data_IF_015717635007
#
_entry.id   IF_015717635007
#
_cell.length_a   1.000
_cell.length_b   1.000
_cell.length_c   1.000
_cell.angle_alpha   90.00
_cell.angle_beta   90.00
_cell.angle_gamma   90.00
#
_symmetry.space_group_name_H-M   'P 1'
#
loop_
_entity.id
_entity.type
_entity.pdbx_description
1 polymer ?
#
# COMPACT_ATOMS: atom_id res chain seq x y z
N UNK A 1 14.05 70.27 6.93
CA UNK A 1 13.65 68.94 8.14
C UNK A 1 13.22 68.05 6.70
N UNK A 2 13.79 67.56 5.91
CA UNK A 2 12.99 66.46 4.80
C UNK A 2 13.74 65.36 4.35
N UNK A 3 13.83 64.13 5.21
CA UNK A 3 14.75 62.79 4.73
C UNK A 3 14.67 61.78 5.82
N UNK A 4 13.39 60.93 6.21
CA UNK A 4 13.35 59.90 6.70
C UNK A 4 12.03 59.58 6.74
N UNK A 5 11.29 59.01 5.62
CA UNK A 5 10.20 58.39 5.68
C UNK A 5 10.11 57.58 4.54
N UNK A 6 11.00 57.28 3.55
CA UNK A 6 10.76 56.25 2.64
C UNK A 6 11.45 54.74 2.40
N UNK A 7 12.05 54.33 3.96
CA UNK A 7 12.89 53.25 3.98
C UNK A 7 11.96 52.06 5.12
N UNK A 8 10.99 52.42 5.27
CA UNK A 8 10.14 51.40 6.26
C UNK A 8 8.74 50.88 5.19
N UNK A 9 8.57 51.33 4.45
CA UNK A 9 7.23 50.67 3.72
C UNK A 9 8.08 49.50 2.54
N UNK A 10 9.39 49.56 2.08
CA UNK A 10 10.25 48.46 0.97
C UNK A 10 9.99 47.17 1.76
N UNK A 11 9.83 47.41 2.74
CA UNK A 11 10.26 45.92 3.65
C UNK A 11 9.01 44.98 4.05
N UNK A 12 8.18 45.94 4.80
CA UNK A 12 7.05 44.95 5.03
C UNK A 12 5.83 44.48 3.66
N UNK A 13 6.34 44.99 2.46
CA UNK A 13 5.60 44.05 0.98
C UNK A 13 6.62 43.33 0.74
N UNK A 14 8.27 43.20 1.62
CA UNK A 14 8.62 42.04 0.66
C UNK A 14 8.52 41.24 1.69
N UNK A 15 7.77 41.18 2.94
CA UNK A 15 7.53 39.86 4.01
C UNK A 15 6.25 39.11 3.83
N UNK A 16 5.06 40.30 3.12
CA UNK A 16 4.04 39.22 2.54
C UNK A 16 4.05 38.82 2.05
N UNK A 17 4.69 38.56 0.99
CA UNK A 17 4.60 38.02 -0.48
C UNK A 17 5.46 36.70 -0.05
N UNK A 18 5.90 36.18 0.78
CA UNK A 18 6.98 35.34 1.00
C UNK A 18 6.18 34.65 1.86
N UNK A 19 5.25 34.46 2.75
CA UNK A 19 4.54 33.51 3.18
C UNK A 19 3.45 33.35 2.70
N UNK A 20 3.29 33.31 1.30
CA UNK A 20 1.42 32.93 0.27
C UNK A 20 2.27 32.37 -0.29
N UNK A 21 3.58 31.80 -0.95
CA UNK A 21 3.56 30.87 -2.01
C UNK A 21 4.21 29.51 -1.65
N UNK A 22 4.07 29.24 -0.21
CA UNK A 22 4.24 27.68 0.15
C UNK A 22 3.25 26.44 0.28
N UNK A 23 2.10 27.04 -0.01
CA UNK A 23 0.53 26.44 -0.20
C UNK A 23 0.31 25.77 -1.50
N UNK A 24 1.59 25.79 -2.44
CA UNK A 24 0.81 24.34 -3.65
C UNK A 24 1.90 23.34 -3.76
N UNK A 25 2.71 22.96 -3.03
CA UNK A 25 3.60 22.05 -2.94
C UNK A 25 3.03 20.20 -3.01
N UNK A 26 3.42 19.72 -3.81
CA UNK A 26 3.17 18.43 -4.30
C UNK A 26 2.33 17.52 -4.51
N UNK A 27 1.10 17.40 -5.23
CA UNK A 27 0.63 16.51 -5.54
C UNK A 27 1.74 15.32 -5.79
N UNK A 28 2.05 14.77 -4.93
CA UNK A 28 2.77 13.19 -4.50
C UNK A 28 1.55 12.35 -5.37
N UNK A 29 2.04 11.39 -6.95
CA UNK A 29 0.95 10.39 -6.82
C UNK A 29 0.74 9.73 -6.46
N UNK A 30 -0.27 9.99 -5.21
CA UNK A 30 -0.88 8.73 -4.59
C UNK A 30 -0.91 7.18 -5.57
N UNK A 31 -0.04 6.06 -4.32
CA UNK A 31 -0.25 4.77 -4.93
C UNK A 31 -1.59 4.59 -4.95
N UNK A 32 -1.95 3.54 -5.97
CA UNK A 32 -2.94 2.81 -6.06
C UNK A 32 -3.98 2.49 -5.09
N UNK A 33 -3.39 1.77 -3.81
CA UNK A 33 -4.27 1.69 -2.55
C UNK A 33 -4.87 2.63 -2.12
N UNK A 34 -4.23 4.09 -1.55
CA UNK A 34 -4.08 5.18 -1.42
C UNK A 34 -5.42 5.75 -2.45
N UNK A 35 -5.40 5.89 -3.44
CA UNK A 35 -6.40 6.10 -4.46
C UNK A 35 -8.47 5.23 -4.24
N UNK A 36 -7.42 3.84 -3.97
CA UNK A 36 -8.89 2.79 -3.67
C UNK A 36 -9.25 3.35 -2.92
N UNK A 37 -8.82 3.28 -1.73
CA UNK A 37 -9.44 3.87 0.03
C UNK A 37 -10.35 4.98 0.17
N UNK A 38 -9.82 5.92 -0.40
CA UNK A 38 -10.23 6.93 -0.48
C UNK A 38 -11.51 7.73 -1.69
N UNK A 39 -11.50 6.85 -2.61
CA UNK A 39 -12.65 6.60 -3.66
C UNK A 39 -14.22 5.50 -2.72
N UNK A 40 -13.66 4.65 -2.11
CA UNK A 40 -14.59 3.47 -1.09
C UNK A 40 -15.35 4.41 -0.29
N UNK A 41 -14.30 5.48 0.38
CA UNK A 41 -14.51 6.24 1.23
C UNK A 41 -16.04 7.33 1.02
N UNK A 42 -15.49 7.74 -0.30
CA UNK A 42 -16.87 8.69 -0.53
C UNK A 42 -18.04 7.69 -1.03
N UNK A 43 -17.72 6.69 -1.70
CA UNK A 43 -18.72 6.07 -1.75
C UNK A 43 -19.48 5.43 -0.94
N UNK A 44 -18.85 5.10 0.37
CA UNK A 44 -19.53 4.57 1.51
C UNK A 44 -20.32 6.04 2.33
N UNK A 45 -19.74 7.63 2.50
CA UNK A 45 -20.00 8.23 2.37
C UNK A 45 -21.65 8.76 2.15
N UNK A 46 -21.60 8.61 0.65
CA UNK A 46 -22.47 9.15 -0.10
C UNK A 46 -24.19 8.07 0.09
N UNK A 47 -23.18 6.86 0.47
CA UNK A 47 -24.47 5.39 0.79
C UNK A 47 -25.28 5.99 2.02
N UNK A 48 -24.68 6.24 2.75
CA UNK A 48 -24.93 7.39 4.13
C UNK A 48 -25.94 7.85 3.81
N UNK A 49 -25.76 8.92 3.36
CA UNK A 49 -26.67 9.54 2.80
C UNK A 49 -27.89 9.43 2.34
N UNK A 50 -28.08 8.40 1.45
CA UNK A 50 -29.32 7.80 1.29
C UNK A 50 -29.90 6.69 2.38
N UNK A 51 -28.77 6.32 2.99
CA UNK A 51 -29.62 5.11 3.64
C UNK A 51 -30.77 5.30 4.43
N UNK A 52 -32.04 4.45 4.15
CA UNK A 52 -33.09 4.56 4.93
C UNK A 52 -33.23 4.30 6.20
N UNK A 53 -34.09 4.35 7.25
CA UNK A 53 -34.04 3.62 8.74
C UNK A 53 -34.20 2.13 8.53
N UNK A 54 -33.63 1.65 9.16
CA UNK A 54 -33.82 -0.18 9.34
C UNK A 54 -33.73 -0.74 8.05
N UNK A 55 -32.80 -0.57 6.66
CA UNK A 55 -32.17 -1.00 5.86
C UNK A 55 -31.17 -1.48 6.08
N UNK A 56 -31.24 -2.57 7.06
CA UNK A 56 -30.01 -3.48 7.48
C UNK A 56 -29.13 -4.10 5.33
N UNK A 57 -30.21 -4.34 4.93
CA UNK A 57 -28.99 -4.96 3.54
C UNK A 57 -28.08 -3.84 2.75
N UNK A 58 -28.76 -2.69 2.88
CA UNK A 58 -28.05 -1.81 2.53
C UNK A 58 -26.62 -1.00 3.42
N UNK A 59 -27.16 -1.11 4.59
CA UNK A 59 -26.32 -0.90 6.11
C UNK A 59 -25.17 -1.85 5.75
N UNK A 60 -25.36 -3.12 5.52
CA UNK A 60 -24.42 -3.73 5.37
C UNK A 60 -23.37 -3.70 4.28
N UNK A 61 -24.10 -3.39 3.10
CA UNK A 61 -23.08 -3.17 2.23
C UNK A 61 -22.35 -2.41 2.14
N UNK A 62 -22.81 -0.84 2.73
CA UNK A 62 -21.73 -0.21 3.05
C UNK A 62 -20.55 -0.16 4.12
N UNK A 63 -20.94 -1.34 5.30
CA UNK A 63 -20.31 -1.82 5.88
C UNK A 63 -18.89 -2.58 5.22
N UNK A 64 -19.50 -3.12 4.11
CA UNK A 64 -18.27 -4.34 3.29
C UNK A 64 -17.35 -2.95 3.10
N UNK A 65 -18.18 -2.24 1.79
CA UNK A 65 -17.02 -1.14 1.60
C UNK A 65 -16.58 -0.30 2.47
N UNK A 66 -16.93 -0.12 3.45
CA UNK A 66 -15.93 0.37 4.66
C UNK A 66 -14.78 -0.18 4.93
N UNK A 67 -15.12 -1.73 5.38
CA UNK A 67 -13.96 -2.57 5.50
C UNK A 67 -13.41 -2.98 4.65
N UNK A 68 -13.48 -2.90 3.25
CA UNK A 68 -12.75 -2.68 2.34
C UNK A 68 -11.34 -1.69 1.45
N UNK A 69 -12.21 -0.48 1.84
CA UNK A 69 -11.32 0.59 2.28
C UNK A 69 -10.03 0.60 3.35
N UNK A 70 -10.70 0.09 4.63
CA UNK A 70 -9.81 -0.20 5.67
C UNK A 70 -8.36 -1.17 5.57
N UNK A 71 -8.79 -2.40 4.34
CA UNK A 71 -7.49 -3.45 3.83
C UNK A 71 -6.74 -2.13 2.89
N UNK A 72 -7.01 -1.49 2.36
CA UNK A 72 -6.36 -0.51 1.14
C UNK A 72 -5.33 0.50 1.95
N UNK A 73 -6.13 1.24 3.63
CA UNK A 73 -5.34 2.08 4.06
C UNK A 73 -4.07 1.18 4.57
N UNK A 74 -4.48 -0.29 5.32
CA UNK A 74 -3.07 -0.84 5.65
C UNK A 74 -2.12 -1.70 4.65
N UNK A 75 -2.65 -1.76 3.27
CA UNK A 75 -1.83 -1.91 2.32
C UNK A 75 -0.85 -1.07 2.02
N UNK A 76 -1.55 0.08 1.66
CA UNK A 76 -0.86 1.24 0.92
C UNK A 76 1.08 1.76 1.61
N UNK A 77 1.59 2.17 0.45
CA UNK A 77 2.88 2.64 0.31
C UNK A 77 3.59 4.07 1.11
N UNK A 78 1.91 4.42 0.86
CA UNK A 78 2.23 5.89 1.09
C UNK A 78 1.57 6.58 1.89
N UNK A 79 1.98 5.39 3.08
CA UNK A 79 1.45 5.79 4.36
C UNK A 79 1.93 8.04 5.03
N UNK A 80 3.27 7.97 4.24
CA UNK A 80 3.73 9.26 4.70
C UNK A 80 2.79 10.50 4.08
N UNK A 81 1.64 10.30 2.70
CA UNK A 81 1.22 11.54 2.54
C UNK A 81 0.06 11.78 3.31
N UNK A 82 -0.26 13.80 3.08
CA UNK A 82 -1.21 14.21 3.66
C UNK A 82 -2.59 13.42 3.74
N UNK A 83 -2.99 13.02 2.39
CA UNK A 83 -4.00 12.03 1.74
C UNK A 83 -3.99 11.08 2.56
N UNK A 84 -3.18 10.34 3.27
CA UNK A 84 -2.97 8.61 3.62
C UNK A 84 -4.07 9.61 5.05
N UNK A 85 -3.18 10.34 5.62
CA UNK A 85 -3.88 10.99 6.80
C UNK A 85 -5.36 11.76 7.10
N UNK A 86 -5.61 12.52 5.93
CA UNK A 86 -7.11 12.53 5.86
C UNK A 86 -8.26 11.36 5.43
N UNK A 87 -7.68 10.35 4.80
CA UNK A 87 -8.17 8.77 4.21
C UNK A 87 -8.57 8.12 5.85
N UNK A 88 -6.99 8.21 6.32
CA UNK A 88 -7.79 7.54 7.95
C UNK A 88 -8.76 7.97 9.01
N UNK A 89 -8.48 9.48 9.08
CA UNK A 89 -9.50 10.33 9.39
C UNK A 89 -10.79 10.41 8.76
N UNK A 90 -11.40 10.19 8.07
CA UNK A 90 -12.66 10.12 6.83
C UNK A 90 -12.74 8.64 7.50
N UNK A 91 -11.97 7.39 7.34
CA UNK A 91 -12.57 6.12 7.62
C UNK A 91 -13.28 6.14 9.20
N UNK A 92 -12.62 6.75 10.29
CA UNK A 92 -12.62 6.79 11.56
C UNK A 92 -13.88 7.30 11.62
N UNK A 93 -14.37 8.52 11.02
CA UNK A 93 -15.62 9.25 11.04
C UNK A 93 -16.51 8.10 10.23
N UNK A 94 -16.38 7.98 8.83
CA UNK A 94 -18.06 6.68 9.04
C UNK A 94 -17.70 5.72 9.22
N UNK A 95 -17.16 5.03 10.03
CA UNK A 95 -16.98 3.89 11.19
C UNK A 95 -18.17 4.39 12.19
N UNK A 96 -17.24 5.65 13.21
CA UNK A 96 -18.43 6.43 13.94
C UNK A 96 -19.34 6.14 13.63
N UNK A 97 -20.35 6.89 12.35
CA UNK A 97 -21.54 7.19 11.66
C UNK A 97 -22.00 6.01 11.74
N UNK A 98 -22.19 5.06 11.29
CA UNK A 98 -22.39 3.56 11.37
C UNK A 98 -22.67 3.26 12.64
N UNK A 99 -21.78 3.04 13.40
CA UNK A 99 -21.96 2.75 14.76
C UNK A 99 -23.29 3.37 15.59
N UNK A 100 -23.16 4.88 15.20
CA UNK A 100 -24.64 5.66 15.70
C UNK A 100 -25.78 5.02 14.92
N UNK A 101 -25.54 4.60 13.52
CA UNK A 101 -26.90 4.42 12.75
C UNK A 101 -27.36 3.13 13.64
N UNK A 102 -26.63 2.36 13.65
CA UNK A 102 -26.67 0.90 14.26
C UNK A 102 -27.29 0.73 15.91
N UNK A 103 -26.97 1.72 16.80
CA UNK A 103 -27.23 2.05 18.18
C UNK A 103 -28.83 2.40 17.88
N UNK A 104 -29.17 3.77 16.82
CA UNK A 104 -30.36 4.03 16.81
C UNK A 104 -31.25 2.70 16.49
N UNK A 105 -31.00 2.29 15.68
CA UNK A 105 -31.74 1.05 15.12
C UNK A 105 -31.99 -0.02 15.89
N UNK A 106 -31.24 -0.48 16.77
CA UNK A 106 -31.50 -0.87 18.11
C UNK A 106 -32.11 -0.60 19.16
N UNK A 107 -31.71 0.78 19.26
CA UNK A 107 -32.97 1.46 20.27
C UNK A 107 -34.39 1.75 19.95
N UNK A 108 -34.36 1.90 18.86
CA UNK A 108 -35.64 1.92 18.08
C UNK A 108 -36.50 0.54 17.95
N UNK A 109 -35.37 -0.60 18.03
CA UNK A 109 -36.17 -1.91 18.20
C UNK A 109 -36.69 -2.29 19.39
N UNK A 110 -35.79 -2.21 20.85
CA UNK A 110 -36.17 -1.95 22.19
C UNK A 110 -37.46 -1.25 21.75
N UNK A 111 -37.47 0.43 21.78
CA UNK A 111 -38.92 0.74 22.34
C UNK A 111 -39.72 0.53 21.51
N UNK A 112 -39.93 -0.29 20.65
CA UNK A 112 -40.57 -1.25 20.19
C UNK A 112 -41.58 -2.27 20.53
N UNK A 113 -40.10 -3.05 21.04
CA UNK A 113 -40.30 -4.66 21.77
C UNK A 113 -40.78 -3.96 23.38
N UNK A 114 -40.39 -3.06 24.10
CA UNK A 114 -41.08 -3.02 24.94
C UNK A 114 -42.34 -2.24 25.33
N UNK A 115 -42.93 -1.90 24.14
CA UNK A 115 -44.24 -1.36 24.10
C UNK A 115 -44.96 -2.14 23.92
N UNK A 116 -44.27 -3.51 23.84
CA UNK A 116 -44.99 -5.12 23.43
C UNK A 116 -45.30 -5.49 24.71
N UNK A 117 -44.50 -5.10 25.44
CA UNK A 117 -44.16 -6.43 26.67
C UNK A 117 -43.99 -6.36 27.80
N UNK A 118 -45.03 -6.32 29.02
CA UNK A 118 -44.86 -6.49 30.60
C UNK A 118 -43.94 -6.57 31.69
N UNK A 119 -44.14 -5.88 32.54
CA UNK A 119 -42.60 -5.77 33.27
C UNK A 119 -42.17 -7.10 34.45
N UNK A 120 -40.95 -6.94 34.25
CA UNK A 120 -40.20 -8.44 34.67
C UNK A 120 -39.96 -8.42 36.41
N UNK A 121 -39.29 -9.77 37.37
CA UNK A 121 -39.18 -10.38 38.21
C UNK A 121 -37.59 -10.75 38.22
N UNK A 122 -37.00 -9.64 39.56
CA UNK A 122 -35.56 -9.57 39.81
C UNK A 122 -34.77 -10.84 40.66
N UNK A 123 -33.27 -10.90 40.23
CA UNK A 123 -32.21 -11.44 41.73
C UNK A 123 -31.23 -11.98 41.27
N UNK A 124 -30.17 -11.26 41.33
CA UNK A 124 -29.29 -11.33 42.11
C UNK A 124 -27.97 -12.26 42.58
N UNK A 125 -26.70 -11.83 43.03
CA UNK A 125 -25.56 -12.75 42.57
C UNK A 125 -24.69 -12.65 44.20
N UNK A 126 -23.45 -13.60 43.73
CA UNK A 126 -22.21 -13.47 45.27
C UNK A 126 -21.87 -14.54 44.84
N UNK A 127 -20.61 -15.21 45.78
CA UNK A 127 -19.08 -14.51 45.95
C UNK A 127 -17.95 -15.83 45.97
N UNK A 128 -17.02 -14.90 45.97
CA UNK A 128 -15.65 -14.87 46.21
C UNK A 128 -14.78 -16.29 46.86
N UNK A 129 -13.91 -16.73 46.17
CA UNK A 129 -12.11 -16.77 46.59
C UNK A 129 -11.40 -17.92 47.76
N UNK A 130 -10.19 -18.31 47.66
CA UNK A 130 -9.43 -19.09 48.09
C UNK A 130 -8.83 -19.15 49.32
N UNK A 131 -7.89 -20.17 49.70
CA UNK A 131 -6.19 -20.64 49.74
C UNK A 131 -5.67 -21.41 50.08
N UNK A 132 -4.44 -21.23 49.72
CA UNK A 132 -3.08 -21.42 50.74
C UNK A 132 -1.62 -22.70 50.70
N UNK A 133 -0.80 -22.04 50.89
CA UNK A 133 0.66 -22.69 50.38
C UNK A 133 1.12 -23.10 51.88
N UNK A 134 2.60 -23.95 51.63
CA UNK A 134 3.17 -24.80 52.70
C UNK A 134 4.66 -24.96 52.14
N UNK A 135 5.47 -24.96 53.17
CA UNK A 135 7.06 -24.17 53.38
C UNK A 135 8.06 -24.22 53.10
N UNK A 136 9.72 -24.12 53.71
CA UNK A 136 10.53 -24.59 53.08
C UNK A 136 11.42 -25.31 53.61
N UNK A 137 12.79 -26.17 53.61
CA UNK A 137 13.46 -26.57 54.60
C UNK A 137 14.96 -26.06 54.04
N UNK A 138 15.88 -26.11 55.06
CA UNK A 138 17.02 -25.70 55.00
C UNK A 138 18.09 -26.90 54.68
N UNK A 139 19.01 -26.88 53.86
CA UNK A 139 20.75 -27.96 54.52
C UNK A 139 22.03 -27.14 54.34
N UNK A 140 22.80 -27.14 55.02
CA UNK A 140 24.48 -27.05 55.40
C UNK A 140 25.40 -26.81 53.87
N UNK A 141 26.25 -26.05 54.44
CA UNK A 141 27.21 -25.66 53.88
C UNK A 141 28.30 -26.75 54.25
N UNK A 142 29.53 -26.65 53.33
CA UNK A 142 30.93 -27.02 53.09
C UNK A 142 32.05 -26.19 53.24
N UNK A 143 32.88 -25.71 53.25
CA UNK A 143 34.80 -25.79 52.97
C UNK A 143 34.94 -23.98 52.35
N UNK A 144 35.99 -23.57 52.46
CA UNK A 144 36.09 -22.48 51.56
C UNK A 144 35.85 -22.64 49.98
N UNK A 145 34.36 -22.09 49.65
CA UNK A 145 34.17 -22.80 48.18
C UNK A 145 35.11 -21.83 47.62
N UNK A 146 35.52 -22.23 46.27
CA UNK A 146 36.07 -21.37 45.30
C UNK A 146 34.65 -20.65 44.88
N UNK A 147 34.22 -19.45 45.30
CA UNK A 147 32.93 -18.96 44.90
C UNK A 147 33.21 -19.40 43.37
N UNK A 148 32.16 -20.38 42.88
CA UNK A 148 31.73 -20.41 41.87
C UNK A 148 31.16 -19.62 40.74
N UNK A 149 32.25 -19.37 39.45
CA UNK A 149 31.90 -18.84 38.48
C UNK A 149 30.58 -18.99 37.40
N UNK A 150 29.67 -18.46 37.16
CA UNK A 150 28.81 -17.85 36.62
C UNK A 150 29.15 -17.79 35.29
N UNK A 151 29.28 -18.68 34.38
CA UNK A 151 29.93 -18.60 32.81
C UNK A 151 28.68 -18.20 31.78
N UNK A 152 27.16 -18.62 32.18
CA UNK A 152 25.92 -17.80 31.23
C UNK A 152 26.08 -16.32 30.50
N UNK A 153 26.73 -15.67 31.78
CA UNK A 153 26.38 -14.35 30.96
C UNK A 153 28.03 -13.80 29.86
N UNK A 154 28.62 -14.50 29.40
CA UNK A 154 29.45 -15.02 28.42
C UNK A 154 28.54 -15.69 26.81
N UNK A 155 27.51 -16.35 27.49
CA UNK A 155 26.81 -16.93 26.55
C UNK A 155 25.67 -15.71 26.03
N UNK A 156 25.01 -14.89 27.07
CA UNK A 156 24.33 -13.58 26.21
C UNK A 156 25.06 -12.97 25.99
N UNK A 157 26.15 -12.10 26.11
CA UNK A 157 27.05 -11.57 25.59
C UNK A 157 27.28 -11.87 23.68
N UNK A 158 27.09 -12.90 23.53
CA UNK A 158 27.78 -13.33 22.46
C UNK A 158 26.04 -13.54 21.26
N UNK A 159 25.07 -13.38 22.25
CA UNK A 159 23.46 -13.97 21.45
C UNK A 159 23.38 -12.77 20.30
N UNK A 160 22.29 -13.24 19.09
CA UNK A 160 22.37 -12.20 18.03
C UNK A 160 21.84 -10.85 18.10
N UNK A 161 20.70 -11.23 19.29
CA UNK A 161 20.17 -9.76 20.09
C UNK A 161 20.62 -8.77 20.86
N UNK A 162 22.46 -9.18 21.00
CA UNK A 162 23.10 -8.68 21.93
C UNK A 162 24.34 -8.05 21.43
N UNK A 163 24.41 -8.30 19.44
CA UNK A 163 25.10 -7.97 19.41
C UNK A 163 25.09 -6.57 18.15
N UNK A 164 26.13 -5.73 18.13
CA UNK A 164 25.82 -4.34 17.65
C UNK A 164 25.03 -4.15 16.31
N UNK A 165 24.03 -3.28 16.47
CA UNK A 165 23.23 -2.78 15.34
C UNK A 165 23.67 -1.73 14.48
N UNK A 166 23.54 -1.77 13.11
CA UNK A 166 23.78 -1.16 12.05
C UNK A 166 22.61 -0.57 11.52
N UNK A 167 22.69 0.91 11.77
CA UNK A 167 21.26 1.62 11.20
C UNK A 167 21.03 1.67 9.45
N UNK A 168 20.00 1.40 9.04
CA UNK A 168 19.99 1.06 7.55
C UNK A 168 20.22 2.29 6.87
N UNK A 169 20.04 3.42 7.15
CA UNK A 169 20.80 4.34 6.52
C UNK A 169 22.64 5.18 7.01
N UNK A 170 23.16 4.03 7.41
CA UNK A 170 24.63 4.20 8.32
C UNK A 170 25.76 5.34 7.39
N UNK A 171 25.80 6.13 7.57
CA UNK A 171 27.20 6.56 7.53
C UNK A 171 28.17 5.48 7.80
N UNK A 172 29.53 6.02 6.59
CA UNK A 172 30.88 5.05 6.83
C UNK A 172 31.42 5.60 7.97
N UNK A 173 31.34 6.21 9.02
CA UNK A 173 31.56 6.47 10.34
C UNK A 173 30.88 5.10 11.17
N UNK A 174 29.59 5.87 11.02
CA UNK A 174 28.81 4.33 12.01
C UNK A 174 29.24 3.29 11.48
N UNK A 175 29.33 2.54 10.14
CA UNK A 175 29.85 1.46 9.62
C UNK A 175 31.18 0.64 10.35
N UNK A 176 32.19 1.90 9.99
CA UNK A 176 33.82 1.88 10.58
C UNK A 176 33.32 1.74 11.92
N UNK A 177 32.98 2.18 13.20
CA UNK A 177 32.46 2.07 14.69
C UNK A 177 32.02 0.48 14.70
N UNK A 178 30.58 0.30 13.91
CA UNK A 178 30.16 -1.35 14.27
C UNK A 178 31.28 -1.99 13.92
N UNK A 179 31.89 -2.15 12.67
CA UNK A 179 32.84 -3.62 11.83
C UNK A 179 34.13 -3.32 13.07
N UNK A 180 34.43 -2.36 13.82
CA UNK A 180 35.90 -2.51 14.52
C UNK A 180 34.94 -3.24 15.69
N UNK A 181 33.73 -3.02 16.71
CA UNK A 181 33.51 -3.51 17.30
C UNK A 181 33.22 -4.83 17.26
N UNK A 182 32.53 -5.28 15.63
CA UNK A 182 32.26 -6.48 15.26
C UNK A 182 33.46 -7.69 15.28
N UNK A 183 34.68 -7.05 14.62
CA UNK A 183 36.08 -7.39 14.62
C UNK A 183 36.41 -8.27 15.90
N UNK A 184 36.31 -7.51 16.62
CA UNK A 184 36.81 -6.88 18.39
C UNK A 184 36.19 -7.99 19.08
N UNK A 185 34.75 -8.67 18.69
CA UNK A 185 33.94 -9.17 19.66
C UNK A 185 34.40 -10.91 18.72
N UNK A 186 34.80 -10.93 17.59
CA UNK A 186 35.36 -11.99 16.51
C UNK A 186 37.07 -12.72 16.80
N UNK A 187 38.13 -11.05 17.53
CA UNK A 187 39.16 -11.53 18.06
C UNK A 187 39.36 -11.47 19.42
N UNK A 188 40.04 -10.05 19.53
CA UNK A 188 40.87 -9.53 21.15
C UNK A 188 39.57 -9.77 22.05
N UNK A 189 38.33 -9.57 22.04
CA UNK A 189 37.36 -9.84 22.89
C UNK A 189 37.27 -11.34 23.25
N UNK A 190 37.32 -12.42 22.01
CA UNK A 190 36.65 -13.64 22.49
C UNK A 190 38.01 -14.08 22.59
N UNK A 191 39.38 -13.50 22.54
CA UNK A 191 40.66 -14.52 23.06
C UNK A 191 40.55 -14.38 24.20
N UNK A 192 40.04 -12.96 25.16
CA UNK A 192 39.78 -12.99 26.31
C UNK A 192 39.11 -13.46 27.33
N UNK A 193 38.04 -13.50 26.76
CA UNK A 193 36.70 -14.30 27.10
C UNK A 193 37.15 -16.01 27.05
N UNK A 194 37.73 -16.50 25.94
CA UNK A 194 38.04 -17.64 26.16
C UNK A 194 39.28 -17.77 27.55
N UNK A 195 40.46 -17.15 27.75
CA UNK A 195 41.07 -17.20 28.67
C UNK A 195 40.50 -16.78 29.97
N UNK A 196 39.14 -16.19 30.23
CA UNK A 196 38.74 -15.79 31.01
C UNK A 196 37.87 -17.74 31.73
N UNK A 197 37.55 -18.37 30.71
CA UNK A 197 36.94 -19.64 30.83
C UNK A 197 38.24 -20.62 31.53
N UNK A 198 39.25 -20.79 30.61
CA UNK A 198 40.28 -21.18 30.97
C UNK A 198 40.93 -21.16 32.27
N UNK A 199 41.36 -19.83 32.76
CA UNK A 199 41.18 -19.63 34.23
C UNK A 199 40.13 -20.22 34.92
N UNK A 200 39.25 -19.86 34.76
CA UNK A 200 38.01 -20.26 35.87
C UNK A 200 38.16 -22.46 36.17
N UNK A 201 38.23 -22.81 34.62
CA UNK A 201 38.64 -24.17 34.49
C UNK A 201 39.95 -24.62 35.18
N UNK A 202 41.02 -23.89 35.35
CA UNK A 202 42.36 -24.23 36.39
C UNK A 202 41.76 -24.09 37.78
N UNK A 203 41.45 -23.14 38.41
CA UNK A 203 40.85 -22.45 39.84
C UNK A 203 40.24 -23.85 40.40
N UNK A 204 39.45 -24.30 39.20
CA UNK A 204 38.20 -25.09 39.56
C UNK A 204 36.61 -24.22 40.14
N UNK A 205 36.95 -23.03 39.62
CA UNK A 205 35.81 -22.12 39.35
C UNK A 205 34.50 -22.50 39.12
N UNK A 206 34.47 -23.58 37.97
CA UNK A 206 33.87 -23.97 36.67
C UNK A 206 34.04 -25.60 36.77
N UNK A 207 33.04 -26.11 36.25
CA UNK A 207 32.86 -27.76 35.68
C UNK A 207 33.49 -27.75 34.73
N UNK A 208 34.49 -28.71 33.79
CA UNK A 208 34.76 -29.01 32.82
C UNK A 208 33.71 -28.88 31.46
N UNK A 209 32.44 -30.15 32.02
CA UNK A 209 31.01 -29.74 31.50
C UNK A 209 30.85 -28.41 30.92
N UNK A 210 30.63 -27.61 32.11
CA UNK A 210 30.20 -25.94 31.72
C UNK A 210 31.14 -25.18 30.82
N UNK A 211 32.53 -25.38 31.12
CA UNK A 211 33.79 -24.73 30.64
C UNK A 211 33.62 -25.24 28.65
N UNK A 212 33.63 -26.69 28.67
CA UNK A 212 33.25 -26.88 26.94
C UNK A 212 31.89 -26.28 26.63
N UNK A 213 30.61 -26.35 27.72
CA UNK A 213 29.45 -26.06 27.03
C UNK A 213 29.53 -24.36 26.37
N UNK A 214 29.90 -23.57 27.35
CA UNK A 214 30.20 -22.45 26.72
C UNK A 214 31.37 -22.38 25.73
N UNK A 215 32.69 -22.88 25.31
CA UNK A 215 33.18 -22.67 24.51
C UNK A 215 32.96 -23.03 23.39
N UNK A 216 32.10 -24.20 23.44
CA UNK A 216 30.98 -24.94 21.81
C UNK A 216 30.76 -23.65 21.52
N UNK A 217 29.86 -23.11 22.13
CA UNK A 217 29.03 -21.74 22.12
C UNK A 217 29.19 -20.87 21.67
N UNK A 218 30.60 -19.86 22.23
CA UNK A 218 31.30 -18.93 21.64
C UNK A 218 31.94 -19.01 20.39
N UNK A 219 32.99 -20.53 20.41
CA UNK A 219 33.44 -20.78 19.15
C UNK A 219 33.05 -21.05 18.03
N UNK A 220 31.80 -21.99 18.14
CA UNK A 220 31.06 -22.43 17.10
C UNK A 220 29.77 -21.60 16.59
N UNK A 221 28.71 -21.19 17.31
CA UNK A 221 27.92 -20.82 17.11
C UNK A 221 27.72 -19.04 17.18
N UNK A 222 28.64 -18.86 17.99
CA UNK A 222 28.81 -17.02 18.08
C UNK A 222 29.22 -16.85 16.31
N UNK A 223 30.68 -17.51 16.23
CA UNK A 223 31.37 -17.11 15.03
C UNK A 223 30.82 -17.29 13.59
N UNK A 224 29.72 -17.84 13.46
CA UNK A 224 28.78 -18.52 12.90
C UNK A 224 27.52 -16.65 12.47
N UNK A 225 26.97 -16.72 13.74
CA UNK A 225 26.28 -15.48 13.94
C UNK A 225 26.82 -14.39 13.22
N UNK A 226 28.04 -14.05 13.85
CA UNK A 226 28.92 -12.64 13.09
C UNK A 226 29.12 -12.68 11.54
N UNK A 227 29.42 -13.58 11.25
CA UNK A 227 29.66 -14.18 10.11
C UNK A 227 28.02 -13.98 8.88
N UNK A 228 27.26 -14.63 9.13
CA UNK A 228 26.23 -14.49 8.77
C UNK A 228 25.38 -12.74 8.85
N UNK A 229 26.02 -12.35 10.13
CA UNK A 229 25.58 -10.74 10.07
C UNK A 229 26.48 -9.89 9.37
N UNK A 230 27.54 -10.08 9.25
CA UNK A 230 28.36 -9.20 8.25
C UNK A 230 27.63 -9.46 7.06
N UNK A 231 27.59 -10.79 6.43
CA UNK A 231 27.13 -11.36 5.40
C UNK A 231 25.59 -10.51 5.04
N UNK A 232 24.56 -10.74 5.69
CA UNK A 232 23.42 -9.90 5.51
C UNK A 232 23.84 -8.39 5.27
N UNK A 233 24.43 -7.59 6.56
CA UNK A 233 25.04 -6.46 6.33
C UNK A 233 25.33 -5.89 4.71
N UNK A 234 26.14 -7.00 3.67
CA UNK A 234 27.35 -6.97 2.57
C UNK A 234 26.07 -7.10 1.55
N UNK A 235 25.37 -7.43 1.72
CA UNK A 235 24.16 -8.47 0.56
C UNK A 235 22.83 -7.38 0.44
N UNK A 236 22.82 -6.59 1.49
CA UNK A 236 21.65 -5.48 1.72
C UNK A 236 22.22 -4.34 0.94
N UNK A 237 23.66 -3.61 1.01
CA UNK A 237 24.19 -2.81 0.80
C UNK A 237 24.80 -2.72 -0.87
N UNK A 238 24.87 -4.00 -1.09
CA UNK A 238 25.28 -4.36 -2.67
C UNK A 238 24.02 -4.30 -3.44
N UNK A 239 23.10 -5.11 -2.87
CA UNK A 239 22.03 -4.85 -3.81
C UNK A 239 21.18 -3.57 -3.90
N UNK A 240 21.00 -2.45 -2.74
CA UNK A 240 21.09 -1.32 -3.19
C UNK A 240 21.69 -0.86 -3.83
N UNK A 241 22.70 -1.22 -3.76
CA UNK A 241 23.65 -0.48 -5.44
C UNK A 241 23.60 -0.95 -6.75
N UNK A 242 23.06 -2.50 -6.41
CA UNK A 242 22.60 -3.45 -8.04
C UNK A 242 21.04 -2.77 -8.66
N UNK A 243 20.66 -2.38 -7.67
CA UNK A 243 18.94 -1.71 -7.93
C UNK A 243 18.90 -0.84 -8.75
N UNK A 244 20.51 0.07 -8.32
CA UNK A 244 20.29 1.96 -8.59
C UNK A 244 21.67 2.07 -10.09
N UNK A 245 21.51 0.64 -10.32
CA UNK A 245 22.85 0.56 -12.01
C UNK A 245 21.60 0.41 -13.09
N UNK A 246 20.74 0.00 -13.38
CA UNK A 246 19.55 0.68 -14.32
C UNK A 246 19.14 1.93 -14.40
N UNK A 247 18.92 2.94 -12.98
CA UNK A 247 18.44 3.90 -13.55
C UNK A 247 19.43 4.74 -13.85
N UNK A 248 20.52 4.37 -13.07
CA UNK A 248 21.87 5.34 -13.22
C UNK A 248 22.28 5.14 -14.77
N UNK A 249 22.62 4.18 -15.18
CA UNK A 249 22.69 4.15 -16.89
C UNK A 249 21.71 4.81 -17.79
N UNK A 250 20.30 4.66 -17.50
CA UNK A 250 18.96 5.29 -18.09
C UNK A 250 19.54 7.06 -17.81
N UNK A 251 19.89 7.26 -16.70
CA UNK A 251 20.57 9.02 -16.64
C UNK A 251 21.18 9.20 -17.16
N UNK A 252 22.27 8.80 -17.63
CA UNK A 252 23.82 8.75 -17.85
C UNK A 252 23.27 8.82 -19.23
N UNK A 253 22.70 7.88 -20.01
CA UNK A 253 22.00 7.93 -21.16
C UNK A 253 21.43 8.91 -22.25
N UNK A 254 20.98 9.85 -20.77
CA UNK A 254 19.69 10.97 -21.84
C UNK A 254 21.07 11.77 -22.66
N UNK A 255 20.76 12.30 -23.11
CA UNK A 255 21.38 12.89 -24.80
C UNK A 255 21.32 14.57 -24.18
N UNK A 256 22.15 15.23 -24.35
CA UNK A 256 22.25 16.65 -24.48
C UNK A 256 20.97 17.40 -25.23
N UNK A 257 20.72 18.46 -24.56
CA UNK A 257 19.48 19.04 -24.98
C UNK A 257 18.55 17.97 -25.08
N UNK A 258 18.05 16.88 -24.71
CA UNK A 258 16.81 15.93 -24.96
C UNK A 258 16.18 16.34 -23.32
N UNK A 259 15.37 16.98 -23.86
CA UNK A 259 13.86 17.61 -22.75
C UNK A 259 13.08 16.90 -21.76
N UNK A 260 12.67 15.88 -22.88
CA UNK A 260 11.64 15.37 -22.53
C UNK A 260 12.76 14.16 -21.73
N UNK A 261 14.01 13.66 -22.40
CA UNK A 261 14.66 12.87 -21.38
C UNK A 261 15.02 13.33 -19.79
N UNK A 262 15.27 14.42 -19.59
CA UNK A 262 15.42 15.19 -18.50
C UNK A 262 14.42 15.30 -17.54
N UNK A 263 12.96 15.42 -18.35
CA UNK A 263 12.27 15.71 -17.63
C UNK A 263 11.38 14.71 -17.14
N UNK A 264 11.53 13.29 -17.45
CA UNK A 264 11.30 11.77 -17.66
C UNK A 264 12.02 11.53 -16.07
N UNK A 265 13.18 12.10 -15.80
CA UNK A 265 13.76 11.62 -14.46
C UNK A 265 13.60 13.41 -13.53
N UNK A 266 14.32 14.13 -13.97
CA UNK A 266 14.39 15.20 -13.05
C UNK A 266 12.85 16.18 -13.15
N UNK A 267 11.84 16.05 -13.82
CA UNK A 267 10.29 16.37 -13.81
C UNK A 267 9.36 16.10 -12.67
N UNK A 268 8.68 17.14 -12.32
CA UNK A 268 7.35 16.68 -11.30
C UNK A 268 8.07 16.06 -10.08
N UNK A 269 8.70 16.74 -9.46
CA UNK A 269 9.10 16.06 -8.03
C UNK A 269 10.17 14.90 -7.98
N UNK A 270 10.55 14.14 -9.27
CA UNK A 270 11.33 13.27 -9.71
C UNK A 270 12.55 13.07 -9.24
N UNK A 271 13.31 14.59 -9.48
CA UNK A 271 14.31 15.32 -8.99
C UNK A 271 15.02 14.73 -8.12
N UNK A 272 14.05 15.07 -6.75
CA UNK A 272 14.67 15.10 -5.27
C UNK A 272 14.54 13.50 -5.37
N UNK A 273 13.71 12.83 -5.55
CA UNK A 273 13.69 11.84 -5.14
C UNK A 273 14.86 11.03 -6.02
N UNK A 274 15.04 10.87 -7.10
CA UNK A 274 15.92 10.12 -7.54
C UNK A 274 17.78 10.92 -7.36
N UNK A 275 17.59 11.87 -6.78
CA UNK A 275 18.85 12.44 -6.05
C UNK A 275 18.77 11.49 -4.87
N UNK A 276 17.78 11.48 -4.21
CA UNK A 276 18.05 10.75 -2.81
C UNK A 276 18.15 9.24 -3.14
N UNK A 277 17.54 7.99 -3.98
CA UNK A 277 18.15 6.81 -4.13
C UNK A 277 19.45 7.10 -4.51
N UNK A 278 20.13 7.74 -5.67
CA UNK A 278 21.46 7.77 -5.66
C UNK A 278 22.67 7.83 -4.62
N UNK A 279 22.23 9.30 -3.89
CA UNK A 279 22.96 9.16 -2.78
C UNK A 279 22.48 8.09 -1.56
N UNK A 280 21.87 7.66 -1.13
CA UNK A 280 21.48 6.18 -0.78
C UNK A 280 22.55 5.00 -1.15
N UNK A 281 22.30 4.80 -2.63
CA UNK A 281 23.69 3.98 -3.18
C UNK A 281 24.98 4.57 -2.92
N UNK A 282 25.09 5.48 -2.81
CA UNK A 282 26.78 6.19 -2.79
C UNK A 282 26.81 5.94 -1.51
N UNK A 283 25.89 5.69 -0.29
CA UNK A 283 26.22 5.84 1.41
C UNK A 283 26.52 4.44 1.15
N UNK A 284 25.81 3.56 0.45
CA UNK A 284 25.88 2.16 0.88
C UNK A 284 26.96 1.51 0.25
N UNK A 285 27.92 1.87 -0.98
CA UNK A 285 29.29 1.68 -1.03
C UNK A 285 30.21 2.43 -0.56
N UNK A 286 29.67 3.07 0.29
CA UNK A 286 30.97 4.20 1.57
C UNK A 286 30.93 3.24 2.28
N UNK A 287 29.94 2.24 2.92
CA UNK A 287 29.74 1.50 4.22
C UNK A 287 30.19 0.45 3.91
N UNK A 288 30.02 -0.48 1.85
CA UNK A 288 30.80 -1.55 1.87
C UNK A 288 32.48 -1.32 1.69
N UNK A 289 32.73 0.14 1.00
CA UNK A 289 34.46 0.08 1.57
C UNK A 289 34.99 0.02 2.59
N UNK A 290 34.31 0.12 3.59
CA UNK A 290 34.78 -0.12 5.17
C UNK A 290 34.75 -1.74 5.62
N UNK A 291 33.84 -2.01 4.93
CA UNK A 291 33.63 -3.63 4.99
C UNK A 291 34.92 -4.39 4.56
N UNK A 292 35.09 -3.99 3.00
CA UNK A 292 35.90 -4.62 2.33
C UNK A 292 37.86 -4.45 3.44
N UNK A 293 37.83 -3.20 3.61
CA UNK A 293 39.21 -2.61 4.75
C UNK A 293 38.99 -3.62 5.49
N UNK A 294 37.75 -3.80 6.19
CA UNK A 294 37.80 -4.38 7.41
C UNK A 294 37.91 -6.10 8.14
N UNK A 295 37.08 -6.36 6.81
CA UNK A 295 36.97 -7.74 6.92
C UNK A 295 37.07 -8.30 5.77
N UNK A 296 37.81 -7.87 4.30
CA UNK A 296 38.67 -8.40 3.28
C UNK A 296 36.95 -8.63 2.19
N UNK A 297 37.81 -9.26 1.42
CA UNK A 297 36.38 -10.02 0.12
C UNK A 297 35.89 -8.81 -0.24
N UNK A 298 36.77 -7.81 -0.78
CA UNK A 298 35.98 -6.43 -1.64
C UNK A 298 35.47 -7.29 -2.93
N UNK A 299 34.05 -6.34 -3.59
CA UNK A 299 33.72 -6.89 -5.08
C UNK A 299 35.48 -6.26 -6.03
N UNK A 300 35.24 -6.86 -7.43
CA UNK A 300 36.06 -6.20 -7.84
C UNK A 300 35.31 -4.93 -9.00
N UNK A 301 34.29 -5.26 -9.53
CA UNK A 301 33.54 -4.38 -10.03
C UNK A 301 32.85 -3.26 -9.46
N UNK A 302 32.84 -3.34 -7.56
CA UNK A 302 32.23 -2.10 -7.11
C UNK A 302 32.60 -0.84 -7.76
N UNK A 303 33.68 -0.22 -7.81
CA UNK A 303 34.21 0.80 -7.62
C UNK A 303 33.52 1.42 -9.33
N UNK A 304 33.30 0.41 -10.38
CA UNK A 304 32.79 1.13 -11.42
C UNK A 304 31.57 1.01 -11.46
N UNK A 305 30.46 0.14 -10.84
CA UNK A 305 29.41 0.45 -10.32
C UNK A 305 28.82 1.67 -9.39
N UNK A 306 29.86 2.28 -8.66
CA UNK A 306 30.12 3.53 -8.00
C UNK A 306 30.15 4.78 -9.01
N UNK A 307 31.27 4.62 -9.75
CA UNK A 307 31.53 5.58 -10.53
C UNK A 307 30.30 5.77 -11.69
N UNK A 308 30.14 4.77 -12.02
CA UNK A 308 28.32 4.77 -12.86
C UNK A 308 26.99 5.97 -11.83
N UNK A 309 26.83 5.11 -10.76
CA UNK A 309 25.95 5.61 -10.03
C UNK A 309 26.27 7.25 -9.76
N UNK A 310 27.46 7.82 -9.37
CA UNK A 310 28.16 8.97 -9.56
C UNK A 310 28.02 9.96 -10.63
N UNK A 311 27.97 9.92 -11.87
CA UNK A 311 27.78 10.13 -13.12
C UNK A 311 26.62 10.54 -13.39
N UNK A 312 25.80 9.33 -12.85
CA UNK A 312 24.54 9.74 -13.18
C UNK A 312 24.00 10.86 -11.93
N UNK A 313 24.41 10.52 -10.69
CA UNK A 313 23.98 11.91 -9.85
C UNK A 313 24.37 13.50 -10.13
N UNK A 314 25.66 13.22 -10.89
CA UNK A 314 25.95 14.33 -11.45
C UNK A 314 25.25 15.13 -12.51
N UNK A 315 25.05 13.53 -13.69
CA UNK A 315 24.24 14.41 -14.74
C UNK A 315 22.51 14.52 -14.50
N UNK A 316 21.86 14.18 -13.16
CA UNK A 316 21.04 14.66 -12.89
C UNK A 316 20.66 15.89 -12.16
N UNK A 317 21.32 16.79 -12.08
CA UNK A 317 21.54 17.90 -11.71
C UNK A 317 22.05 19.06 -12.23
N UNK A 318 22.77 18.16 -13.92
CA UNK A 318 22.82 19.19 -15.09
C UNK A 318 21.37 18.96 -15.87
N UNK A 319 20.82 17.67 -15.68
CA UNK A 319 19.53 17.82 -16.19
C UNK A 319 18.00 19.17 -15.49
N UNK A 320 18.46 18.99 -14.67
CA UNK A 320 17.43 19.73 -13.53
C UNK A 320 17.04 21.28 -14.65
N UNK A 321 17.84 22.09 -15.14
CA UNK A 321 17.26 23.23 -15.98
C UNK A 321 16.59 22.62 -17.14
N UNK A 322 16.79 22.14 -18.03
CA UNK A 322 16.26 21.17 -19.43
C UNK A 322 14.93 20.28 -18.97
N UNK A 323 14.73 20.11 -17.43
CA UNK A 323 13.19 19.34 -16.76
C UNK A 323 12.25 20.28 -16.66
N UNK A 324 13.16 21.30 -15.59
CA UNK A 324 12.22 22.49 -15.44
C UNK A 324 11.79 23.91 -16.76
N UNK A 325 12.75 23.56 -17.83
CA UNK A 325 11.88 24.08 -18.50
C UNK A 325 10.69 23.19 -19.69
N UNK A 326 10.95 22.31 -19.45
CA UNK A 326 10.21 21.07 -20.10
C UNK A 326 8.46 20.85 -19.26
N UNK A 327 8.80 21.19 -17.83
CA UNK A 327 7.67 21.30 -16.76
C UNK A 327 6.69 22.86 -17.42
N UNK A 328 7.70 23.67 -18.05
CA UNK A 328 6.88 25.12 -18.01
C UNK A 328 6.08 25.34 -19.48
N UNK A 329 7.07 24.39 -20.27
CA UNK A 329 6.33 24.05 -21.80
C UNK A 329 5.18 23.11 -21.67
N UNK A 330 5.01 22.22 -20.79
CA UNK A 330 3.73 21.12 -20.56
C UNK A 330 2.56 22.24 -19.83
N UNK A 331 3.19 22.77 -19.03
CA UNK A 331 2.12 23.74 -17.88
C UNK A 331 1.47 24.74 -18.82
N UNK A 332 2.07 25.23 -20.15
CA UNK A 332 1.83 26.21 -21.13
C UNK A 332 1.11 25.51 -22.34
N UNK A 333 1.42 24.19 -22.30
CA UNK A 333 0.77 23.52 -23.50
C UNK A 333 -0.90 23.53 -23.47
N UNK A 334 -1.35 24.11 -24.55
CA UNK A 334 -3.31 23.18 -24.29
C UNK A 334 -3.14 21.86 -23.87
N UNK A 335 -3.83 21.81 -22.78
CA UNK A 335 -4.74 20.71 -22.68
C UNK A 335 -5.23 19.94 -23.41
N UNK A 336 -5.01 18.48 -24.14
CA UNK A 336 -5.71 18.20 -25.17
C UNK A 336 -7.06 17.72 -24.19
N UNK A 337 -8.14 18.53 -24.53
CA UNK A 337 -9.50 18.01 -23.72
C UNK A 337 -9.36 16.57 -24.08
N UNK A 338 -9.59 15.71 -22.98
CA UNK A 338 -9.86 14.20 -23.86
C UNK A 338 -10.96 14.06 -24.25
N UNK A 339 -11.11 13.32 -25.75
CA UNK A 339 -11.90 12.79 -26.67
C UNK A 339 -13.35 12.99 -26.10
N UNK A 340 -14.25 14.02 -26.26
CA UNK A 340 -15.46 13.74 -25.23
C UNK A 340 -16.48 12.55 -26.41
N UNK A 341 -16.27 11.27 -25.42
CA UNK A 341 -16.70 10.20 -26.02
C UNK A 341 -18.43 10.53 -25.79
N UNK A 342 -19.27 11.16 -26.96
CA UNK A 342 -20.13 11.48 -26.95
C UNK A 342 -21.14 10.32 -26.34
N UNK A 343 -21.66 10.07 -25.35
CA UNK A 343 -22.95 9.47 -24.57
C UNK A 343 -24.12 9.41 -25.26
N UNK A 344 -24.34 7.79 -25.74
CA UNK A 344 -25.08 7.10 -26.61
C UNK A 344 -26.04 6.12 -26.14
N UNK A 345 -25.89 5.55 -24.89
CA UNK A 345 -26.51 5.05 -23.78
C UNK A 345 -27.54 6.11 -22.73
N UNK A 346 -28.94 5.66 -23.05
CA UNK A 346 -29.90 6.42 -22.25
C UNK A 346 -29.57 6.53 -20.68
N UNK A 347 -30.24 7.62 -20.02
CA UNK A 347 -30.10 7.72 -18.23
C UNK A 347 -31.49 6.67 -18.11
N UNK A 348 -31.47 5.87 -18.05
CA UNK A 348 -32.77 5.00 -18.15
C UNK A 348 -32.51 4.00 -17.16
N UNK A 349 -33.44 3.44 -16.14
CA UNK A 349 -33.71 2.05 -15.32
C UNK A 349 -34.68 1.08 -15.70
N UNK A 350 -33.97 0.12 -15.57
CA UNK A 350 -34.51 -0.99 -16.59
C UNK A 350 -34.67 -2.24 -15.61
N UNK A 351 -35.90 -2.86 -15.48
CA UNK A 351 -35.52 -4.21 -15.12
C UNK A 351 -35.45 -5.01 -16.32
N UNK A 352 -35.17 -5.99 -16.60
CA UNK A 352 -35.01 -7.21 -17.36
C UNK A 352 -35.13 -8.54 -17.21
N UNK A 353 -36.16 -8.95 -17.75
CA UNK A 353 -37.26 -10.16 -17.25
C UNK A 353 -37.09 -11.75 -18.09
N UNK A 354 -36.20 -12.74 -17.83
CA UNK A 354 -35.93 -14.07 -18.16
C UNK A 354 -37.10 -14.91 -17.47
N UNK A 355 -37.54 -15.69 -18.81
CA UNK A 355 -38.71 -16.58 -17.64
C UNK A 355 -39.65 -16.66 -16.75
N UNK A 356 -39.98 -15.30 -17.02
CA UNK A 356 -41.26 -14.36 -15.89
C UNK A 356 -40.57 -13.90 -14.56
N UNK A 357 -39.45 -13.95 -14.50
CA UNK A 357 -38.93 -13.53 -13.81
C UNK A 357 -37.66 -12.30 -13.57
N UNK A 358 -37.59 -11.35 -12.46
CA UNK A 358 -36.43 -10.48 -12.47
C UNK A 358 -35.05 -10.46 -12.27
N UNK A 359 -33.97 -10.72 -13.66
CA UNK A 359 -33.02 -11.46 -13.19
C UNK A 359 -31.36 -10.67 -13.68
N UNK A 360 -32.09 -9.27 -13.59
CA UNK A 360 -31.25 -7.84 -13.67
C UNK A 360 -31.98 -6.76 -13.71
N UNK A 361 -31.47 -6.00 -12.77
CA UNK A 361 -31.79 -4.48 -13.04
C UNK A 361 -30.64 -3.52 -13.16
N UNK A 362 -31.03 -2.28 -14.36
CA UNK A 362 -29.67 -1.14 -14.02
C UNK A 362 -30.79 0.35 -13.90
N UNK A 363 -29.86 0.65 -13.21
CA UNK A 363 -30.01 2.54 -12.36
C UNK A 363 -30.07 2.88 -13.58
N UNK A 364 -30.53 4.65 -13.30
CA UNK A 364 -30.40 5.53 -14.29
C UNK A 364 -29.17 6.16 -14.67
N UNK A 365 -28.65 5.59 -13.67
CA UNK A 365 -26.58 6.28 -13.91
C UNK A 365 -26.20 5.26 -14.17
N UNK A 366 -26.34 4.09 -15.20
CA UNK A 366 -25.90 3.11 -15.21
C UNK A 366 -24.81 1.97 -14.53
N UNK A 367 -25.47 1.90 -13.14
CA UNK A 367 -25.14 0.55 -12.60
C UNK A 367 -26.18 -0.49 -12.14
N UNK A 368 -25.84 -1.74 -12.43
CA UNK A 368 -26.20 -3.11 -12.64
C UNK A 368 -26.18 -3.90 -11.56
N UNK A 369 -27.36 -4.58 -11.48
CA UNK A 369 -27.63 -5.44 -10.35
C UNK A 369 -28.38 -6.81 -10.73
N UNK A 370 -27.60 -7.82 -10.20
CA UNK A 370 -27.64 -9.05 -10.85
C UNK A 370 -28.22 -9.73 -9.51
N UNK A 371 -29.25 -10.19 -9.28
CA UNK A 371 -29.79 -11.59 -7.76
C UNK A 371 -29.39 -10.23 -6.48
N UNK A 372 -29.74 -9.39 -6.88
CA UNK A 372 -29.46 -8.18 -5.80
C UNK A 372 -28.12 -7.75 -5.31
N UNK A 373 -26.76 -7.91 -6.18
CA UNK A 373 -25.50 -7.43 -5.75
C UNK A 373 -25.51 -6.62 -6.55
N UNK A 374 -24.72 -5.76 -6.62
CA UNK A 374 -24.16 -4.49 -7.61
C UNK A 374 -23.10 -5.26 -8.29
N UNK A 375 -22.68 -5.85 -9.38
CA UNK A 375 -22.27 -6.34 -10.35
C UNK A 375 -21.05 -5.51 -10.78
N UNK A 376 -21.86 -4.71 -11.86
CA UNK A 376 -21.18 -3.65 -12.33
C UNK A 376 -21.74 -2.54 -12.81
N UNK A 377 -21.08 -1.69 -13.90
CA UNK A 377 -21.27 -0.30 -14.25
C UNK A 377 -21.40 -0.17 -15.73
N UNK A 378 -22.26 0.12 -16.48
CA UNK A 378 -22.19 0.20 -17.91
C UNK A 378 -23.03 1.70 -17.95
N UNK A 379 -21.67 2.78 -18.30
CA UNK A 379 -21.61 3.88 -18.58
C UNK A 379 -22.39 4.73 -19.58
N UNK A 380 -23.12 5.53 -19.38
CA UNK A 380 -23.93 6.37 -21.04
C UNK A 380 -22.99 6.60 -22.15
N UNK A 381 -21.35 6.60 -22.36
CA UNK A 381 -20.70 6.38 -23.32
C UNK A 381 -20.11 5.15 -23.50
N UNK A 382 -20.74 4.16 -22.99
CA UNK A 382 -20.33 2.55 -23.05
C UNK A 382 -19.57 1.83 -23.14
N UNK A 383 -19.20 2.58 -21.42
CA UNK A 383 -17.48 1.74 -20.74
C UNK A 383 -18.34 0.86 -19.68
N UNK A 384 -17.83 -1.04 -19.73
CA UNK A 384 -18.04 -1.56 -18.73
C UNK A 384 -17.35 -1.54 -17.33
N UNK A 385 -17.62 -1.43 -16.09
CA UNK A 385 -16.79 -1.75 -15.61
C UNK A 385 -16.93 -2.87 -14.53
N UNK A 386 -16.13 -3.92 -14.34
CA UNK A 386 -16.50 -4.90 -13.27
C UNK A 386 -15.43 -4.73 -11.95
N UNK A 387 -16.15 -4.70 -10.83
CA UNK A 387 -15.26 -4.65 -10.05
C UNK A 387 -14.27 -3.65 -9.77
N UNK A 388 -15.00 -2.49 -10.45
CA UNK A 388 -13.79 -1.04 -10.20
C UNK A 388 -12.59 -1.15 -11.39
N UNK A 389 -12.67 -2.22 -12.23
CA UNK A 389 -11.93 -2.37 -13.33
C UNK A 389 -12.70 -2.05 -15.00
N UNK A 390 -12.02 -1.07 -15.67
CA UNK A 390 -12.74 -1.12 -17.11
C UNK A 390 -12.45 -2.21 -17.25
N UNK A 391 -13.54 -3.25 -17.70
CA UNK A 391 -13.48 -4.82 -18.46
C UNK A 391 -13.67 -5.06 -19.39
N UNK A 392 -14.57 -4.07 -19.97
CA UNK A 392 -14.96 -3.62 -21.53
C UNK A 392 -15.78 -2.49 -22.06
N UNK A 393 -15.94 -2.42 -23.19
CA UNK A 393 -17.01 -1.35 -23.77
C UNK A 393 -18.46 -1.59 -25.18
N UNK A 394 -18.91 -1.20 -24.99
CA UNK A 394 -20.08 -1.13 -26.23
C UNK A 394 -19.97 0.00 -27.18
N UNK A 395 -19.27 -0.20 -28.16
CA UNK A 395 -19.16 0.91 -29.02
C UNK A 395 -20.37 1.90 -29.71
N UNK A 396 -20.03 2.65 -30.25
CA UNK A 396 -21.43 3.62 -30.82
C UNK A 396 -22.08 2.80 -32.10
N UNK A 397 -20.92 2.30 -32.93
CA UNK A 397 -21.21 1.31 -33.39
C UNK A 397 -21.98 -0.08 -33.52
N UNK A 398 -22.16 -0.30 -32.14
CA UNK A 398 -22.73 -1.63 -31.77
C UNK A 398 -21.45 -2.63 -31.15
N UNK A 399 -19.92 -2.62 -31.82
CA UNK A 399 -19.34 -3.58 -31.41
C UNK A 399 -18.73 -3.52 -29.60
N UNK A 400 -18.81 -4.86 -29.30
CA UNK A 400 -18.48 -5.10 -27.59
C UNK A 400 -17.23 -5.84 -28.17
N UNK A 401 -16.24 -5.12 -26.83
CA UNK A 401 -15.08 -5.61 -26.16
C UNK A 401 -15.41 -5.59 -25.04
N UNK A 402 -14.61 -7.03 -24.71
CA UNK A 402 -14.01 -7.43 -23.21
C UNK A 402 -12.31 -7.33 -23.21
N UNK A 403 -12.09 -7.15 -21.97
CA UNK A 403 -10.60 -7.19 -21.76
C UNK A 403 -9.83 -6.84 -22.92
N UNK A 404 -9.85 -6.47 -24.16
CA UNK A 404 -8.84 -5.99 -25.11
C UNK A 404 -9.33 -6.62 -26.37
N UNK A 405 -10.41 -7.62 -25.94
CA UNK A 405 -11.07 -8.43 -27.63
C UNK A 405 -12.29 -7.82 -28.03
N UNK A 406 -12.51 -7.70 -29.38
CA UNK A 406 -13.98 -7.85 -29.61
C UNK A 406 -14.59 -9.03 -29.53
N UNK A 407 -15.78 -9.20 -28.42
CA UNK A 407 -16.50 -10.30 -28.59
C UNK A 407 -17.52 -10.71 -28.88
N UNK A 408 -18.41 -9.25 -29.83
CA UNK A 408 -19.54 -9.49 -30.21
C UNK A 408 -19.99 -8.19 -30.67
N UNK A 409 -20.58 -8.23 -31.76
CA UNK A 409 -21.58 -7.30 -32.11
C UNK A 409 -23.15 -6.85 -31.97
N UNK A 410 -23.52 -5.34 -31.93
CA UNK A 410 -24.66 -5.39 -31.61
C UNK A 410 -25.87 -4.70 -32.83
N UNK A 411 -26.33 -5.07 -33.72
CA UNK A 411 -26.72 -4.53 -34.47
C UNK A 411 -27.97 -3.92 -35.12
N UNK A 412 -28.31 -2.56 -35.60
CA UNK A 412 -29.32 -1.28 -35.47
C UNK A 412 -30.75 -2.14 -35.08
N UNK A 413 -30.66 -3.54 -36.14
CA UNK A 413 -32.35 -4.22 -35.66
C UNK A 413 -32.60 -5.06 -34.98
N UNK A 414 -31.57 -4.88 -33.86
CA UNK A 414 -31.76 -5.57 -32.52
C UNK A 414 -30.88 -6.89 -32.32
N UNK A 415 -29.94 -7.29 -33.60
CA UNK A 415 -29.62 -9.02 -33.62
C UNK A 415 -28.09 -8.50 -32.31
N UNK A 416 -28.18 -9.44 -32.08
CA UNK A 416 -26.69 -9.66 -31.32
C UNK A 416 -25.88 -10.71 -31.90
N UNK A 417 -24.81 -10.58 -31.89
CA UNK A 417 -23.53 -11.47 -32.44
C UNK A 417 -22.67 -11.63 -31.81
N UNK A 418 -22.23 -12.49 -31.91
CA UNK A 418 -20.75 -13.36 -31.03
C UNK A 418 -19.90 -14.25 -31.47
N UNK A 419 -19.15 -14.33 -32.15
CA UNK A 419 -18.36 -15.28 -32.12
C UNK A 419 -18.35 -15.18 -34.46
N UNK A 420 -19.18 -14.14 -34.55
CA UNK A 420 -19.58 -14.66 -35.91
C UNK A 420 -21.14 -15.03 -36.31
N UNK A 421 -21.62 -15.83 -34.77
CA UNK A 421 -22.82 -16.61 -35.11
C UNK A 421 -23.56 -15.72 -34.55
N UNK A 422 -25.22 -15.47 -34.87
CA UNK A 422 -26.05 -14.72 -34.21
C UNK A 422 -26.87 -15.62 -33.20
N UNK A 423 -26.35 -14.88 -31.84
CA UNK A 423 -26.84 -15.62 -30.53
C UNK A 423 -27.93 -15.16 -30.43
N UNK A 424 -28.23 -13.91 -30.51
CA UNK A 424 -29.98 -13.42 -30.03
C UNK A 424 -30.33 -12.07 -31.07
N UNK A 425 -31.90 -11.98 -30.05
CA UNK A 425 -32.74 -10.55 -31.09
C UNK A 425 -33.03 -9.88 -29.90
N UNK A 426 -32.81 -8.90 -29.84
CA UNK A 426 -33.77 -7.84 -29.36
C UNK A 426 -34.60 -7.00 -29.54
N UNK A 427 -36.08 -6.96 -29.86
CA UNK A 427 -37.14 -6.31 -30.78
C UNK A 427 -37.42 -4.96 -30.34
N UNK A 428 -37.78 -4.30 -31.22
CA UNK A 428 -37.94 -2.95 -31.09
C UNK A 428 -39.12 -2.36 -29.74
N UNK A 429 -39.81 -3.41 -29.29
CA UNK A 429 -40.74 -3.61 -27.72
C UNK A 429 -40.17 -3.79 -26.99
N UNK A 430 -38.68 -4.20 -26.90
CA UNK A 430 -38.07 -4.62 -25.93
C UNK A 430 -38.20 -6.08 -25.40
N UNK A 431 -39.04 -7.12 -26.14
CA UNK A 431 -39.40 -8.39 -26.18
C UNK A 431 -37.60 -8.90 -26.41
N UNK A 432 -37.05 -9.51 -25.54
CA UNK A 432 -35.75 -10.70 -26.17
C UNK A 432 -36.04 -12.52 -26.39
N UNK A 433 -35.56 -12.40 -27.25
CA UNK A 433 -35.40 -14.22 -28.04
C UNK A 433 -33.88 -14.47 -27.75
N UNK A 434 -34.16 -15.75 -27.22
CA UNK A 434 -32.95 -16.70 -26.80
C UNK A 434 -33.18 -17.74 -26.91
N UNK A 435 -32.43 -18.36 -28.22
CA UNK A 435 -32.69 -19.91 -29.11
C UNK A 435 -33.65 -19.52 -30.18
N UNK A 436 -34.25 -18.75 -30.55
CA UNK A 436 -35.49 -18.39 -31.35
C UNK A 436 -36.79 -18.69 -30.89
N UNK A 437 -37.47 -18.48 -29.87
CA UNK A 437 -37.98 -18.36 -29.04
C UNK A 437 -37.64 -16.84 -27.75
N UNK A 438 -39.14 -16.18 -27.59
CA UNK A 438 -39.31 -14.97 -26.69
C UNK A 438 -39.42 -15.82 -25.28
N UNK A 439 -38.06 -15.44 -24.50
CA UNK A 439 -37.65 -15.55 -23.47
C UNK A 439 -37.37 -14.50 -22.44
N UNK A 440 -37.45 -13.35 -22.52
CA UNK A 440 -37.24 -12.23 -21.87
C UNK A 440 -37.84 -11.06 -22.69
N UNK A 441 -38.07 -9.67 -21.31
CA UNK A 441 -38.41 -8.57 -21.79
C UNK A 441 -37.92 -7.33 -21.05
N UNK A 442 -37.78 -6.11 -21.29
CA UNK A 442 -37.29 -5.16 -20.76
C UNK A 442 -38.16 -4.24 -20.50
N UNK A 443 -38.23 -3.83 -19.79
CA UNK A 443 -39.67 -2.93 -18.19
C UNK A 443 -38.46 -1.76 -18.10
N UNK A 444 -38.98 -0.54 -17.76
CA UNK A 444 -39.75 0.09 -18.94
C UNK A 444 -38.56 0.24 -20.92
N UNK A 445 -39.43 -0.47 -21.55
CA UNK A 445 -38.75 0.03 -23.08
C UNK A 445 -38.34 1.18 -23.20
N UNK A 446 -37.83 2.09 -23.68
CA UNK A 446 -37.50 3.30 -24.18
C UNK A 446 -36.19 3.48 -25.15
N UNK A 447 -36.19 2.22 -26.37
CA UNK A 447 -35.30 2.33 -27.16
C UNK A 447 -33.78 1.89 -26.96
N UNK A 448 -33.86 1.76 -24.94
CA UNK A 448 -32.55 1.17 -24.73
C UNK A 448 -32.54 -0.62 -24.80
N UNK A 449 -32.17 -1.04 -25.75
CA UNK A 449 -31.36 -2.38 -25.75
C UNK A 449 -29.87 -2.93 -25.52
N UNK A 450 -29.28 -1.89 -25.47
CA UNK A 450 -27.86 -2.35 -25.31
C UNK A 450 -27.24 -2.58 -24.56
N UNK A 451 -27.56 -2.05 -23.45
CA UNK A 451 -27.41 -2.55 -22.10
C UNK A 451 -28.38 -4.16 -21.85
N UNK A 452 -29.08 -4.17 -22.07
CA UNK A 452 -29.85 -5.23 -22.17
C UNK A 452 -29.19 -6.47 -22.98
N UNK A 453 -28.93 -6.69 -24.00
CA UNK A 453 -28.15 -7.36 -24.96
C UNK A 453 -26.55 -7.64 -24.08
N UNK A 454 -26.22 -6.76 -23.59
CA UNK A 454 -24.56 -7.40 -22.83
C UNK A 454 -25.47 -8.45 -21.45
N UNK A 455 -26.41 -7.48 -20.63
CA UNK A 455 -26.79 -8.47 -19.35
C UNK A 455 -27.46 -10.27 -19.92
N UNK A 456 -27.87 -10.05 -21.29
CA UNK A 456 -28.53 -11.33 -21.53
C UNK A 456 -27.35 -11.93 -22.05
N UNK A 457 -27.16 -11.67 -23.14
CA UNK A 457 -26.64 -12.69 -24.39
C UNK A 457 -24.47 -12.40 -23.81
N UNK A 458 -24.08 -11.47 -22.66
CA UNK A 458 -22.81 -11.76 -22.98
C UNK A 458 -22.69 -11.80 -20.92
N UNK A 459 -23.94 -12.36 -20.39
CA UNK A 459 -23.99 -12.66 -19.18
C UNK A 459 -22.60 -13.17 -17.94
N UNK A 460 -22.04 -13.98 -18.91
CA UNK A 460 -20.83 -14.76 -18.54
C UNK A 460 -19.83 -14.27 -18.57
N UNK A 461 -19.69 -12.64 -18.57
CA UNK A 461 -18.41 -11.85 -18.12
C UNK A 461 -18.70 -11.10 -16.89
N UNK A 462 -19.95 -11.44 -16.22
CA UNK A 462 -20.32 -10.75 -14.83
C UNK A 462 -19.69 -11.83 -14.34
N UNK A 463 -19.69 -11.68 -12.87
CA UNK A 463 -19.47 -12.25 -11.80
C UNK A 463 -20.53 -12.98 -11.38
N UNK A 464 -21.04 -14.56 -11.02
CA UNK A 464 -21.93 -14.78 -10.33
C UNK A 464 -21.95 -14.71 -8.45
#
# INVERSE_FOLDING_TARGET
MRYTMSAIRGFIAGLCLILLTVLSAQAQAMDADLNLATRTLKQVEQGLDRLRPGDVPSYNRLSAKLNKAAKHLETTQSKSMPEYTNAVKQWGTLQASMVEIANDWNAQRQQAEAAQTPPAGKSHPANKSPPASKPPTVRAQPAPAVEPVDLDPLMTKYQRNHLPKLPDSATAEQARTWARQMKGLQTTQLQSDLASIDSALKSGAASKSDADRVRRWVSELFQGNIKQTISQQIQRNEGTIESMLYMADMINGVKPGDKNGAYRFAGDGKLQNNRMRLDDALRAGSVLIVFDELFGGGSPTRADKLKRIKSARTKLDELAPLAAEQARYFARAAKKRPPVTKEFLGPIAQKYWLNGSVTAESESDGSIWIDAYDVADITHNGKIWIESNERGSIEPNGDVWFDGNQVGSLESNGEVWRSGDQVGLIEQNGTVWINGSPAGEIVPFQGEWKRAAILYYFRDFFPR
#
